data_IF_556760931234
#
_entry.id   IF_556760931234
#
_cell.length_a   1.000
_cell.length_b   1.000
_cell.length_c   1.000
_cell.angle_alpha   90.00
_cell.angle_beta   90.00
_cell.angle_gamma   90.00
#
_symmetry.space_group_name_H-M   'P 1'
#
loop_
_entity.id
_entity.type
_entity.pdbx_description
1 polymer ?
#
# COMPACT_ATOMS: atom_id res chain seq x y z
N UNK A 1 41.06 11.61 22.02
CA UNK A 1 41.23 11.84 20.73
C UNK A 1 40.56 10.47 20.36
N UNK A 2 39.66 10.86 18.61
CA UNK A 2 39.66 9.92 18.36
C UNK A 2 40.19 8.82 17.85
N UNK A 3 39.23 7.81 17.80
CA UNK A 3 39.94 6.41 17.65
C UNK A 3 40.76 6.37 15.93
N UNK A 4 41.54 5.52 15.29
CA UNK A 4 41.94 5.73 13.97
C UNK A 4 41.00 4.93 13.21
N UNK A 5 40.27 4.21 13.74
CA UNK A 5 38.41 3.93 13.23
C UNK A 5 37.78 4.80 12.68
N UNK A 6 37.73 5.41 13.57
CA UNK A 6 36.53 6.85 13.43
C UNK A 6 37.19 7.81 11.94
N UNK A 7 38.66 8.49 12.36
CA UNK A 7 39.20 8.47 11.76
C UNK A 7 38.84 8.67 10.08
N UNK A 8 39.03 7.12 9.89
CA UNK A 8 39.53 6.44 8.65
C UNK A 8 37.82 6.51 7.93
N UNK A 9 36.52 6.41 8.79
CA UNK A 9 35.43 6.37 8.33
C UNK A 9 35.27 7.84 8.34
N UNK A 10 35.53 8.60 8.89
CA UNK A 10 35.10 10.50 8.34
C UNK A 10 35.85 10.40 7.02
N UNK A 11 37.26 10.33 7.04
CA UNK A 11 37.83 10.85 5.43
C UNK A 11 36.89 9.74 4.53
N UNK A 12 36.45 8.49 4.82
CA UNK A 12 35.74 8.06 3.52
C UNK A 12 34.37 8.69 3.41
N UNK A 13 33.72 8.85 4.61
CA UNK A 13 32.48 9.77 4.40
C UNK A 13 32.34 11.19 4.05
N UNK A 14 33.71 11.87 4.02
CA UNK A 14 33.82 12.84 3.55
C UNK A 14 33.93 13.02 2.06
N UNK A 15 34.57 12.22 1.50
CA UNK A 15 35.23 11.88 0.16
C UNK A 15 33.77 11.68 -0.91
N UNK A 16 33.38 10.65 0.07
CA UNK A 16 31.71 10.65 -0.82
C UNK A 16 30.81 11.63 -0.89
N UNK A 17 30.65 12.12 -0.13
CA UNK A 17 30.44 13.62 0.21
C UNK A 17 30.50 14.51 -0.51
N UNK A 18 31.81 14.80 -0.72
CA UNK A 18 32.71 15.65 -1.69
C UNK A 18 31.97 15.30 -3.24
N UNK A 19 32.24 14.11 -3.57
CA UNK A 19 31.91 13.29 -5.00
C UNK A 19 30.80 13.88 -5.34
N UNK A 20 29.32 13.45 -4.49
CA UNK A 20 28.16 13.59 -4.65
C UNK A 20 28.18 15.34 -5.11
N UNK A 21 28.47 15.88 -4.06
CA UNK A 21 28.53 17.15 -4.29
C UNK A 21 29.19 17.86 -5.81
N UNK A 22 30.22 17.34 -6.19
CA UNK A 22 30.98 17.56 -6.96
C UNK A 22 30.21 17.22 -8.18
N UNK A 23 29.28 16.20 -8.44
CA UNK A 23 28.25 15.68 -9.54
C UNK A 23 27.13 15.82 -9.60
N UNK A 24 26.93 17.03 -8.48
CA UNK A 24 25.53 18.00 -8.42
C UNK A 24 25.47 19.30 -8.68
N UNK A 25 26.68 19.99 -9.10
CA UNK A 25 27.70 20.88 -9.21
C UNK A 25 27.88 21.39 -11.03
N UNK A 26 28.23 20.23 -11.28
CA UNK A 26 28.84 19.77 -12.76
C UNK A 26 27.90 18.65 -13.10
N UNK A 27 26.71 18.27 -13.30
CA UNK A 27 26.41 17.03 -13.75
C UNK A 27 26.53 16.80 -15.28
N UNK A 28 26.98 17.61 -16.28
CA UNK A 28 27.02 17.04 -17.49
C UNK A 28 28.51 16.73 -17.54
N UNK A 29 29.83 17.39 -16.64
CA UNK A 29 30.99 16.80 -16.64
C UNK A 29 30.94 15.88 -16.40
N UNK A 30 30.36 15.34 -15.22
CA UNK A 30 30.04 14.27 -14.39
C UNK A 30 29.75 13.02 -15.18
N UNK A 31 28.34 13.35 -16.14
CA UNK A 31 27.78 12.39 -17.00
C UNK A 31 28.88 12.18 -18.11
N UNK A 32 29.51 13.19 -18.50
CA UNK A 32 30.79 12.82 -19.87
C UNK A 32 31.74 12.05 -18.87
N UNK A 33 32.26 12.08 -17.61
CA UNK A 33 33.79 11.57 -17.30
C UNK A 33 32.95 10.04 -17.13
N UNK A 34 31.59 9.77 -16.65
CA UNK A 34 30.89 8.39 -16.63
C UNK A 34 30.94 7.56 -17.80
N UNK A 35 30.71 8.64 -19.12
CA UNK A 35 30.28 8.06 -20.64
C UNK A 35 28.86 7.35 -20.43
N UNK A 36 27.83 8.79 -19.71
CA UNK A 36 27.02 8.18 -19.57
C UNK A 36 25.98 8.96 -20.45
N UNK A 37 25.12 8.73 -21.19
CA UNK A 37 24.00 9.07 -22.27
C UNK A 37 22.77 10.10 -21.44
N UNK A 38 22.86 11.08 -22.16
CA UNK A 38 22.24 12.56 -21.63
C UNK A 38 20.90 12.50 -20.83
N UNK A 39 20.32 10.93 -21.52
CA UNK A 39 18.80 10.51 -20.71
C UNK A 39 18.91 9.86 -19.47
N UNK A 40 20.39 9.52 -18.98
CA UNK A 40 20.62 9.14 -17.51
C UNK A 40 21.05 9.85 -16.71
N UNK A 41 20.83 11.71 -16.86
CA UNK A 41 20.95 12.85 -15.82
C UNK A 41 19.87 12.72 -14.59
N UNK A 42 19.06 12.31 -15.24
CA UNK A 42 18.09 12.08 -13.84
C UNK A 42 18.49 11.23 -12.58
N UNK A 43 18.93 10.29 -13.00
CA UNK A 43 19.80 8.70 -12.45
C UNK A 43 20.95 9.08 -11.44
N UNK A 44 21.88 10.24 -12.70
CA UNK A 44 23.20 10.36 -12.40
C UNK A 44 22.66 11.72 -10.79
N UNK A 45 21.69 11.92 -10.81
CA UNK A 45 21.16 13.27 -9.71
C UNK A 45 20.69 12.50 -8.54
N UNK A 46 19.89 11.90 -8.94
CA UNK A 46 19.15 10.83 -7.72
C UNK A 46 20.40 9.89 -7.24
N UNK A 47 21.55 9.29 -8.07
CA UNK A 47 23.10 8.63 -7.03
C UNK A 47 23.56 9.66 -6.43
N UNK A 48 23.85 10.81 -7.14
CA UNK A 48 24.92 11.72 -6.47
C UNK A 48 23.86 12.14 -5.25
N UNK A 49 22.99 12.34 -4.90
CA UNK A 49 22.04 12.82 -3.67
C UNK A 49 22.32 11.52 -3.13
N UNK A 50 21.85 10.35 -3.08
CA UNK A 50 21.98 9.60 -2.14
C UNK A 50 23.82 8.77 -1.57
N UNK A 51 24.55 9.12 -2.57
CA UNK A 51 25.93 9.28 -2.04
C UNK A 51 26.32 10.17 -0.68
N UNK A 52 25.61 11.64 -1.39
CA UNK A 52 25.66 12.43 -0.42
C UNK A 52 25.01 12.06 0.83
N UNK A 53 24.32 11.57 0.86
CA UNK A 53 23.70 11.05 2.00
C UNK A 53 24.23 9.79 2.71
N UNK A 54 25.13 9.22 2.38
CA UNK A 54 25.90 7.93 2.53
C UNK A 54 27.35 9.19 2.78
N UNK A 55 27.75 9.99 2.77
CA UNK A 55 28.95 10.64 3.32
C UNK A 55 28.58 11.15 4.46
N UNK A 56 27.27 11.90 4.59
CA UNK A 56 26.99 12.38 6.13
C UNK A 56 26.38 11.39 7.02
N UNK A 57 26.13 10.09 6.53
CA UNK A 57 26.01 8.82 7.60
C UNK A 57 27.18 8.65 8.16
N UNK A 58 28.24 8.59 7.12
CA UNK A 58 29.61 7.58 7.57
C UNK A 58 30.25 8.76 8.60
N UNK A 59 30.05 10.36 8.17
CA UNK A 59 30.88 11.56 8.92
C UNK A 59 30.18 11.34 10.35
N UNK A 60 28.87 11.44 10.23
CA UNK A 60 27.70 10.75 12.02
C UNK A 60 28.19 10.10 12.63
N UNK A 61 28.44 8.63 11.72
CA UNK A 61 28.72 7.60 12.45
C UNK A 61 30.03 7.68 13.01
N UNK A 62 31.18 8.15 12.56
CA UNK A 62 32.43 8.63 12.64
C UNK A 62 32.52 9.65 14.33
N UNK A 63 31.80 10.60 14.07
CA UNK A 63 31.47 11.80 14.86
C UNK A 63 30.80 10.83 16.62
N UNK A 64 29.80 10.07 16.25
CA UNK A 64 29.44 9.28 17.32
C UNK A 64 30.05 8.19 17.77
N UNK A 65 31.07 7.68 17.25
CA UNK A 65 31.82 6.56 17.52
C UNK A 65 31.44 5.43 17.70
N UNK A 66 30.08 5.19 16.90
CA UNK A 66 28.94 4.40 16.97
C UNK A 66 29.99 2.56 16.45
N UNK A 67 29.99 2.42 18.09
CA UNK A 67 31.12 0.76 17.41
C UNK A 67 30.18 -0.31 16.68
N UNK A 68 29.31 -0.30 16.73
CA UNK A 68 28.09 -1.06 16.29
C UNK A 68 28.07 -0.92 14.57
N UNK A 69 28.37 0.31 13.75
CA UNK A 69 28.37 0.84 12.96
C UNK A 69 30.35 -0.01 12.56
N UNK A 70 31.11 0.56 13.30
CA UNK A 70 32.27 0.66 13.22
C UNK A 70 32.31 -1.69 12.73
N UNK A 71 31.86 -2.23 14.02
CA UNK A 71 31.84 -3.57 13.28
C UNK A 71 31.46 -3.91 12.22
N UNK A 72 30.66 -3.09 11.63
CA UNK A 72 29.56 -3.58 10.59
C UNK A 72 30.46 -3.36 9.29
N UNK A 73 30.84 -1.95 9.46
CA UNK A 73 32.19 -1.28 8.58
C UNK A 73 33.44 -2.16 8.35
N UNK A 74 34.00 -3.00 9.71
CA UNK A 74 35.20 -3.63 9.53
C UNK A 74 34.87 -4.62 8.53
N UNK A 75 33.75 -5.27 8.68
CA UNK A 75 33.53 -6.95 8.51
C UNK A 75 33.29 -6.20 6.94
N UNK A 76 32.79 -5.47 6.48
CA UNK A 76 33.00 -5.19 4.87
C UNK A 76 34.90 -4.71 4.10
N UNK A 77 35.26 -3.85 5.28
CA UNK A 77 36.57 -3.94 5.07
C UNK A 77 37.00 -5.50 4.48
N UNK A 78 36.76 -6.56 5.86
CA UNK A 78 37.41 -7.74 5.74
C UNK A 78 36.92 -8.27 4.54
N UNK A 79 35.66 -8.40 4.32
CA UNK A 79 35.19 -8.88 3.08
C UNK A 79 35.80 -8.30 1.80
N UNK A 80 36.16 -7.02 1.58
CA UNK A 80 37.20 -6.07 0.84
C UNK A 80 38.34 -6.88 0.47
N UNK A 81 39.14 -7.37 1.71
CA UNK A 81 40.77 -7.44 1.83
C UNK A 81 40.27 -8.81 1.46
N UNK A 82 39.30 -10.18 1.69
CA UNK A 82 39.12 -11.34 1.39
C UNK A 82 39.24 -11.47 -0.04
N UNK A 83 38.38 -10.64 -0.59
CA UNK A 83 38.08 -10.20 -2.37
C UNK A 83 39.76 -9.66 -2.65
N UNK A 84 40.20 -9.27 -2.07
CA UNK A 84 41.74 -8.66 -2.54
C UNK A 84 43.10 -10.10 -2.23
N UNK A 85 42.64 -10.79 -2.02
CA UNK A 85 43.63 -11.68 -1.83
C UNK A 85 43.41 -13.35 -1.94
N UNK A 86 41.94 -13.36 -2.81
CA UNK A 86 41.22 -14.50 -3.44
C UNK A 86 41.37 -14.42 -4.61
N UNK A 87 42.19 -13.87 -5.52
CA UNK A 87 42.08 -13.33 -6.99
C UNK A 87 43.58 -13.86 -8.12
N UNK A 88 43.52 -14.69 -8.79
CA UNK A 88 45.08 -14.66 -9.39
C UNK A 88 45.88 -13.48 -10.59
N UNK A 89 44.48 -12.67 -10.77
CA UNK A 89 44.58 -11.82 -12.13
C UNK A 89 45.07 -10.38 -11.63
N UNK A 90 45.75 -10.24 -10.82
CA UNK A 90 46.51 -9.09 -10.13
C UNK A 90 47.84 -8.96 -9.73
N UNK A 91 48.51 -10.24 -10.09
CA UNK A 91 50.34 -10.29 -9.09
C UNK A 91 51.24 -9.87 -10.70
N UNK A 92 50.53 -9.72 -11.88
CA UNK A 92 51.73 -9.66 -13.11
C UNK A 92 51.76 -8.23 -13.58
N UNK A 93 50.79 -7.02 -12.92
CA UNK A 93 50.76 -5.61 -13.66
C UNK A 93 51.42 -4.75 -12.66
N UNK A 94 52.13 -5.13 -11.69
CA UNK A 94 52.61 -4.43 -10.72
C UNK A 94 54.15 -3.82 -10.99
N UNK A 95 54.53 -4.35 -12.40
CA UNK A 95 56.12 -4.64 -12.42
C UNK A 95 56.68 -3.54 -13.49
N UNK A 96 55.81 -2.82 -14.25
CA UNK A 96 56.29 -1.67 -15.08
C UNK A 96 54.82 -1.13 -15.34
N UNK A 97 54.69 0.49 -14.39
CA UNK A 97 54.22 1.02 -14.50
C UNK A 97 54.22 2.30 -13.64
N UNK A 98 55.96 2.26 -13.50
CA UNK A 98 56.48 2.78 -14.70
C UNK A 98 56.58 2.52 -15.67
N UNK A 99 56.03 2.73 -16.80
CA UNK A 99 56.15 4.25 -17.24
C UNK A 99 54.67 4.60 -17.28
N UNK A 100 53.62 4.01 -17.50
CA UNK A 100 52.43 3.35 -18.11
C UNK A 100 51.38 3.56 -18.29
N UNK A 101 51.49 4.94 -18.58
CA UNK A 101 50.30 5.25 -20.03
C UNK A 101 48.96 5.33 -19.28
N UNK A 102 47.73 6.15 -19.75
CA UNK A 102 46.04 5.96 -19.48
C UNK A 102 45.70 5.22 -20.64
N UNK A 103 44.32 5.15 -20.12
CA UNK A 103 43.17 4.56 -21.00
C UNK A 103 42.29 3.59 -20.20
N UNK A 104 41.11 3.29 -21.15
CA UNK A 104 40.33 3.11 -20.16
C UNK A 104 40.11 1.62 -19.13
N UNK A 105 39.88 1.21 -17.93
CA UNK A 105 39.37 0.30 -17.58
C UNK A 105 38.08 -0.06 -16.76
N UNK A 106 37.19 -0.44 -17.08
CA UNK A 106 35.68 -0.77 -16.83
C UNK A 106 35.70 -0.87 -15.30
N UNK A 107 35.18 -0.06 -14.36
CA UNK A 107 34.53 -0.20 -12.78
C UNK A 107 33.33 -1.87 -13.48
N UNK A 108 33.59 -2.95 -12.91
CA UNK A 108 32.75 -3.90 -13.07
C UNK A 108 32.44 -3.29 -11.58
N UNK A 109 30.68 -3.31 -11.84
CA UNK A 109 29.47 -2.82 -10.80
C UNK A 109 29.07 -3.77 -9.58
N UNK A 110 29.56 -4.04 -8.71
CA UNK A 110 28.90 -5.46 -7.68
C UNK A 110 27.68 -5.32 -8.24
N UNK A 111 27.44 -6.58 -8.39
CA UNK A 111 26.02 -6.75 -9.11
C UNK A 111 25.49 -7.70 -7.82
N UNK A 112 24.14 -7.36 -8.15
CA UNK A 112 23.06 -8.23 -6.85
C UNK A 112 23.47 -9.46 -6.69
N UNK A 113 23.95 -9.46 -7.94
CA UNK A 113 24.26 -11.28 -7.80
C UNK A 113 25.29 -11.65 -7.01
N UNK A 114 26.06 -10.93 -6.37
CA UNK A 114 27.11 -10.76 -5.81
C UNK A 114 27.19 -10.96 -3.71
N UNK A 115 26.08 -10.48 -3.50
CA UNK A 115 25.43 -10.40 -2.84
C UNK A 115 25.18 -12.12 -1.33
N UNK A 116 24.94 -12.24 -0.99
CA UNK A 116 24.80 -13.43 0.03
C UNK A 116 23.55 -14.00 0.06
N UNK A 117 23.20 -14.84 -0.61
CA UNK A 117 21.66 -15.46 -0.42
C UNK A 117 20.81 -14.87 0.60
N UNK A 118 21.31 -14.92 1.81
CA UNK A 118 20.14 -14.54 2.49
C UNK A 118 19.92 -12.95 2.70
N UNK A 119 20.79 -12.28 2.64
CA UNK A 119 20.35 -11.07 2.47
C UNK A 119 19.97 -10.66 1.32
N UNK A 120 20.11 -11.33 0.27
CA UNK A 120 19.39 -10.53 -0.88
C UNK A 120 18.07 -11.74 -1.10
N UNK A 121 17.47 -12.24 -0.24
CA UNK A 121 16.01 -12.62 -0.19
C UNK A 121 15.57 -11.63 0.88
N UNK A 122 15.87 -11.44 2.13
CA UNK A 122 15.62 -10.25 2.72
C UNK A 122 15.48 -9.18 1.87
N UNK A 123 16.53 -8.26 1.19
CA UNK A 123 16.13 -7.27 0.15
C UNK A 123 14.87 -7.58 -1.09
N UNK A 124 14.82 -9.13 -1.78
CA UNK A 124 13.77 -9.33 -2.55
C UNK A 124 12.47 -8.99 -2.30
N UNK A 125 12.58 -9.72 -0.41
CA UNK A 125 10.98 -9.50 0.28
C UNK A 125 10.61 -8.34 0.43
N UNK A 126 11.78 -7.42 0.82
CA UNK A 126 11.14 -6.05 1.16
C UNK A 126 10.74 -5.55 -0.32
N UNK A 127 11.63 -5.36 -1.13
CA UNK A 127 11.31 -4.45 -2.24
C UNK A 127 9.87 -4.98 -2.51
N UNK A 128 9.51 -6.10 -2.70
CA UNK A 128 7.89 -6.92 -2.89
C UNK A 128 6.79 -6.73 -2.22
N UNK A 129 7.24 -6.19 -0.85
CA UNK A 129 6.63 -6.23 0.27
C UNK A 129 6.21 -5.04 0.27
N UNK A 130 6.94 -3.69 0.22
CA UNK A 130 7.24 -2.80 0.64
C UNK A 130 5.92 -1.85 -0.17
N UNK A 131 4.98 -1.01 0.39
CA UNK A 131 3.78 -0.08 -0.69
C UNK A 131 4.61 0.79 -0.89
N UNK A 132 4.14 1.04 -2.31
CA UNK A 132 4.61 2.19 -3.30
C UNK A 132 3.41 3.23 -2.99
N UNK A 133 3.78 4.29 -2.28
CA UNK A 133 2.75 5.25 -2.18
C UNK A 133 2.56 5.94 -3.81
N UNK A 134 1.14 6.02 -3.57
CA UNK A 134 1.39 7.12 -5.07
C UNK A 134 1.80 8.47 -4.56
N UNK A 135 2.34 9.36 -6.11
CA UNK A 135 3.37 10.73 -5.55
C UNK A 135 2.00 11.77 -6.18
N UNK A 136 0.76 11.80 -6.71
CA UNK A 136 0.51 12.94 -6.77
C UNK A 136 -0.89 12.68 -7.40
N UNK A 137 -2.61 13.27 -7.62
CA UNK A 137 -3.73 12.90 -7.87
C UNK A 137 -3.02 13.19 -9.50
N UNK A 138 -2.42 14.24 -10.28
CA UNK A 138 -2.04 14.35 -11.39
C UNK A 138 -1.66 13.10 -12.17
N UNK A 139 -0.77 12.56 -11.31
CA UNK A 139 0.37 11.43 -12.05
C UNK A 139 -0.63 10.30 -12.44
N UNK A 140 -1.24 9.87 -11.21
CA UNK A 140 -2.11 9.14 -10.79
C UNK A 140 -3.27 8.39 -11.71
N UNK A 141 -4.00 9.70 -12.73
CA UNK A 141 -5.73 9.83 -12.96
C UNK A 141 -5.27 8.90 -13.85
N UNK A 142 -4.42 9.23 -15.19
CA UNK A 142 -4.27 8.15 -16.16
C UNK A 142 -4.25 6.79 -16.03
N UNK A 143 -5.58 6.15 -17.46
CA UNK A 143 -5.61 4.50 -17.06
C UNK A 143 -6.83 3.85 -15.86
N UNK A 144 -7.32 5.03 -15.53
CA UNK A 144 -8.34 5.08 -14.24
C UNK A 144 -9.55 4.49 -15.13
N UNK A 145 -10.20 3.60 -14.47
CA UNK A 145 -11.75 3.39 -15.21
C UNK A 145 -12.71 3.27 -13.58
N UNK A 146 -13.42 3.66 -13.86
CA UNK A 146 -15.12 2.97 -13.15
C UNK A 146 -15.57 1.38 -13.57
N UNK A 147 -15.46 1.46 -12.35
CA UNK A 147 -16.30 -0.40 -12.77
C UNK A 147 -17.76 -0.16 -12.86
N UNK A 148 -17.73 -0.18 -14.42
CA UNK A 148 -18.80 -0.97 -14.87
C UNK A 148 -19.63 -1.80 -14.82
N UNK A 149 -18.78 -2.63 -14.13
CA UNK A 149 -19.96 -4.05 -13.92
C UNK A 149 -20.93 -4.15 -13.55
N UNK A 150 -22.33 -4.13 -13.66
CA UNK A 150 -23.23 -4.28 -12.63
C UNK A 150 -22.79 -5.01 -11.30
N UNK A 151 -22.39 -4.55 -10.01
CA UNK A 151 -22.71 -5.53 -9.39
C UNK A 151 -24.19 -6.47 -8.68
N UNK A 152 -23.67 -7.27 -9.40
CA UNK A 152 -24.68 -8.46 -9.68
C UNK A 152 -25.71 -8.70 -8.12
N UNK A 153 -27.28 -8.72 -8.70
CA UNK A 153 -28.02 -8.76 -8.03
C UNK A 153 -28.10 -7.50 -7.06
N UNK A 154 -27.98 -6.09 -7.02
CA UNK A 154 -28.74 -4.96 -7.11
C UNK A 154 -30.18 -4.46 -7.80
N UNK A 155 -31.24 -4.63 -7.56
CA UNK A 155 -32.12 -4.50 -8.11
C UNK A 155 -32.79 -3.22 -8.30
N UNK A 156 -31.87 -1.95 -7.83
CA UNK A 156 -32.18 -0.42 -8.39
C UNK A 156 -31.13 -0.17 -9.14
N UNK A 157 -30.93 0.68 -10.36
CA UNK A 157 -30.33 1.14 -10.86
C UNK A 157 -29.41 2.44 -10.92
N UNK A 158 -28.97 1.82 -9.64
CA UNK A 158 -27.87 2.87 -8.80
C UNK A 158 -26.24 2.09 -9.75
N UNK A 159 -25.72 3.19 -10.19
CA UNK A 159 -24.38 3.23 -10.81
C UNK A 159 -23.25 3.38 -9.53
N UNK A 160 -22.45 2.48 -9.18
CA UNK A 160 -21.21 2.63 -8.39
C UNK A 160 -20.65 3.83 -9.17
N UNK A 161 -20.62 5.06 -7.80
CA UNK A 161 -19.79 6.55 -8.44
C UNK A 161 -18.59 6.21 -7.56
N UNK A 162 -17.79 7.00 -7.51
CA UNK A 162 -16.65 7.40 -6.97
C UNK A 162 -15.65 6.14 -6.03
N UNK A 163 -15.18 5.11 -7.04
CA UNK A 163 -14.26 4.45 -7.40
C UNK A 163 -13.67 4.19 -8.60
N UNK A 164 -12.48 4.77 -8.84
CA UNK A 164 -11.66 4.42 -10.06
C UNK A 164 -10.19 3.78 -10.09
N UNK A 165 -10.54 2.72 -10.27
CA UNK A 165 -9.72 1.92 -10.09
C UNK A 165 -8.28 1.85 -11.06
N UNK A 166 -7.37 2.10 -10.73
CA UNK A 166 -6.31 1.39 -12.35
C UNK A 166 -5.66 -0.01 -12.24
N UNK A 167 -5.12 -0.54 -13.26
CA UNK A 167 -4.40 -1.62 -13.84
C UNK A 167 -3.69 -2.54 -12.98
N UNK A 168 -3.96 -3.24 -12.10
CA UNK A 168 -2.54 -3.96 -11.18
C UNK A 168 -1.12 -3.62 -12.05
N UNK A 169 -0.08 -3.17 -10.90
CA UNK A 169 1.26 -3.07 -11.74
C UNK A 169 1.61 -4.76 -10.49
N UNK A 170 2.67 -5.34 -11.66
CA UNK A 170 3.46 -6.56 -11.24
C UNK A 170 4.84 -6.25 -10.73
N UNK A 171 5.31 -5.88 -9.46
CA UNK A 171 6.32 -5.14 -8.57
C UNK A 171 7.39 -6.45 -9.21
N UNK A 172 7.17 -7.43 -9.21
CA UNK A 172 7.92 -8.59 -9.72
C UNK A 172 8.46 -8.98 -10.88
N UNK A 173 7.73 -8.09 -11.92
CA UNK A 173 8.14 -8.00 -13.10
C UNK A 173 9.52 -7.86 -13.86
N UNK A 174 9.91 -6.42 -13.11
CA UNK A 174 11.39 -6.61 -12.95
C UNK A 174 12.47 -7.19 -12.57
N UNK A 175 12.22 -7.65 -11.51
CA UNK A 175 12.75 -8.76 -10.89
C UNK A 175 13.03 -10.20 -11.40
N UNK A 176 12.16 -10.71 -12.28
CA UNK A 176 12.19 -12.21 -12.86
C UNK A 176 12.65 -11.43 -13.82
N UNK A 177 12.29 -10.64 -14.97
CA UNK A 177 13.44 -10.27 -16.04
C UNK A 177 14.89 -10.28 -15.64
N UNK A 178 14.97 -9.80 -14.94
CA UNK A 178 16.99 -9.60 -14.71
C UNK A 178 17.93 -10.90 -15.19
N UNK A 179 17.71 -11.74 -14.27
CA UNK A 179 18.44 -13.48 -14.73
C UNK A 179 17.58 -14.07 -14.40
N UNK A 180 18.26 -15.35 -14.42
CA UNK A 180 17.84 -17.01 -14.09
C UNK A 180 17.68 -16.77 -12.51
N UNK A 181 19.26 -16.22 -11.64
CA UNK A 181 19.35 -16.57 -10.26
C UNK A 181 18.33 -15.57 -9.53
N UNK A 182 17.92 -14.28 -10.36
CA UNK A 182 16.96 -13.86 -9.47
C UNK A 182 15.75 -14.13 -10.00
N UNK A 183 15.42 -14.80 -11.02
CA UNK A 183 13.82 -15.21 -11.27
C UNK A 183 14.22 -16.46 -10.02
N UNK A 184 14.97 -17.54 -9.96
CA UNK A 184 14.79 -18.21 -8.67
C UNK A 184 14.73 -17.94 -7.47
N UNK A 185 15.16 -17.12 -6.95
CA UNK A 185 15.20 -16.15 -5.89
C UNK A 185 14.09 -15.44 -5.20
N UNK A 186 13.16 -14.84 -6.26
CA UNK A 186 12.10 -14.35 -6.24
C UNK A 186 10.91 -15.46 -6.54
N UNK A 187 10.93 -16.37 -7.47
CA UNK A 187 9.95 -18.07 -6.91
C UNK A 187 10.15 -18.67 -5.41
N UNK A 188 11.62 -18.56 -4.93
CA UNK A 188 11.51 -18.69 -3.87
C UNK A 188 10.36 -17.91 -2.68
N UNK A 189 10.94 -16.73 -2.76
CA UNK A 189 10.09 -15.96 -2.00
C UNK A 189 8.63 -16.41 -1.79
N UNK A 190 7.95 -16.19 -3.44
CA UNK A 190 6.69 -16.46 -3.85
C UNK A 190 5.84 -17.50 -2.76
N UNK A 191 6.92 -18.80 -3.23
CA UNK A 191 6.35 -19.80 -2.41
C UNK A 191 6.08 -19.73 -0.63
N UNK A 192 6.70 -18.67 0.00
CA UNK A 192 7.09 -18.62 1.33
C UNK A 192 6.11 -17.56 1.93
N UNK A 193 5.49 -16.64 0.80
CA UNK A 193 4.53 -15.46 1.18
C UNK A 193 3.13 -15.88 1.06
N UNK A 194 2.78 -15.07 2.14
CA UNK A 194 1.40 -15.60 2.64
C UNK A 194 0.78 -15.09 1.48
N UNK A 195 -0.99 -15.56 1.36
CA UNK A 195 -2.07 -14.93 0.69
C UNK A 195 -2.71 -13.74 1.56
N UNK A 196 -1.32 -12.65 1.12
CA UNK A 196 -1.82 -11.59 1.25
C UNK A 196 -1.80 -10.47 0.46
N UNK A 197 -2.58 -9.21 0.19
CA UNK A 197 -2.32 -7.99 -0.47
C UNK A 197 -2.48 -7.12 -0.27
N UNK A 198 -1.33 -6.10 -0.28
CA UNK A 198 -2.13 -4.73 -0.48
C UNK A 198 -2.64 -3.42 -1.04
N UNK A 199 -3.17 -2.75 -0.86
CA UNK A 199 -3.98 -1.84 -1.87
C UNK A 199 -3.90 -0.43 -1.33
N UNK A 200 -3.05 0.77 -1.94
CA UNK A 200 -2.66 1.84 -1.42
C UNK A 200 -4.36 3.16 -2.32
N UNK A 201 -4.85 3.27 -1.40
CA UNK A 201 -5.97 4.08 -1.90
C UNK A 201 -6.05 5.96 -1.47
N UNK A 202 -5.73 6.44 -2.66
CA UNK A 202 -6.28 7.85 -2.57
C UNK A 202 -7.91 8.41 -2.48
N UNK A 203 -7.70 8.97 -1.22
CA UNK A 203 -8.86 9.48 -1.23
C UNK A 203 -8.46 11.15 -1.66
N UNK A 204 -9.30 11.28 -3.38
CA UNK A 204 -9.04 12.51 -3.71
C UNK A 204 -10.27 13.40 -3.66
N UNK A 205 -10.40 14.12 -2.57
CA UNK A 205 -11.66 15.55 -2.32
C UNK A 205 -12.68 15.45 -3.23
N UNK A 206 -14.00 14.70 -3.11
CA UNK A 206 -15.06 15.95 -4.16
C UNK A 206 -14.68 14.38 -5.52
N UNK A 207 -13.44 13.81 -5.80
CA UNK A 207 -13.35 12.95 -7.03
C UNK A 207 -13.01 11.61 -6.81
N UNK A 208 -13.17 11.06 -5.65
CA UNK A 208 -13.72 9.73 -5.28
C UNK A 208 -12.13 8.99 -4.58
N UNK A 209 -12.89 7.51 -4.38
CA UNK A 209 -11.65 6.85 -4.45
C UNK A 209 -10.57 6.14 -5.15
N UNK A 210 -9.23 6.19 -4.91
CA UNK A 210 -8.25 5.50 -6.60
C UNK A 210 -7.49 4.00 -5.71
N UNK A 211 -8.33 3.18 -6.10
CA UNK A 211 -7.44 2.12 -5.61
C UNK A 211 -6.70 2.03 -6.49
N UNK A 212 -5.07 1.73 -6.11
CA UNK A 212 -4.04 1.49 -6.69
C UNK A 212 -3.42 -0.09 -6.04
N UNK A 213 -3.17 -0.98 -7.04
CA UNK A 213 -2.97 -2.50 -7.00
C UNK A 213 -2.11 -2.59 -6.91
N UNK A 214 -1.19 -3.04 -6.14
CA UNK A 214 0.38 -3.23 -5.99
C UNK A 214 0.76 -4.60 -5.66
N UNK A 215 1.21 -5.58 -6.73
CA UNK A 215 1.05 -6.76 -6.42
C UNK A 215 2.41 -7.60 -6.91
N UNK A 216 3.04 -8.19 -5.63
CA UNK A 216 4.07 -9.01 -5.80
C UNK A 216 3.62 -10.39 -6.48
N UNK A 217 2.90 -10.64 -5.74
CA UNK A 217 2.63 -12.46 -6.51
C UNK A 217 1.28 -12.72 -6.49
N UNK A 218 0.59 -13.00 -7.44
CA UNK A 218 -1.11 -13.29 -7.59
C UNK A 218 -1.56 -13.87 -6.38
N UNK A 219 -3.12 -13.48 -5.75
CA UNK A 219 -3.37 -15.47 -4.89
C UNK A 219 -3.35 -16.11 -5.37
N UNK A 220 -2.87 -16.88 -4.71
CA UNK A 220 -2.58 -18.31 -5.06
C UNK A 220 -3.62 -19.21 -5.05
N UNK A 221 -5.05 -18.96 -3.69
CA UNK A 221 -6.23 -19.12 -3.31
C UNK A 221 -7.33 -18.34 -3.25
N UNK A 222 -8.48 -18.83 -3.32
CA UNK A 222 -9.73 -17.86 -2.65
C UNK A 222 -9.68 -17.21 -1.24
N UNK A 223 -8.78 -17.76 -0.86
CA UNK A 223 -8.80 -17.76 1.05
C UNK A 223 -7.77 -16.68 1.02
N UNK A 224 -7.94 -15.46 1.31
CA UNK A 224 -7.11 -14.19 1.75
C UNK A 224 -6.76 -14.30 3.39
N UNK A 225 -6.02 -14.06 3.69
CA UNK A 225 -5.48 -14.28 5.36
C UNK A 225 -5.40 -12.78 5.56
N UNK A 226 -5.19 -11.89 5.08
CA UNK A 226 -5.01 -10.52 4.87
C UNK A 226 -5.31 -9.75 4.43
N UNK A 227 -5.81 -8.26 4.07
CA UNK A 227 -5.66 -7.20 3.54
C UNK A 227 -5.25 -5.94 3.79
N UNK A 228 -4.53 -5.62 3.67
CA UNK A 228 -4.09 -4.06 4.14
C UNK A 228 -4.45 -3.17 3.18
N UNK A 229 -4.68 -1.87 3.87
CA UNK A 229 -5.40 -1.08 3.11
C UNK A 229 -4.19 -0.06 3.57
N UNK A 230 -3.79 1.00 2.65
CA UNK A 230 -3.40 2.46 2.58
C UNK A 230 -4.14 3.55 2.51
N UNK A 231 -5.02 4.45 3.33
CA UNK A 231 -5.73 5.61 2.66
C UNK A 231 -5.04 6.48 2.95
N UNK A 232 -5.10 7.22 2.02
CA UNK A 232 -4.08 8.83 1.83
C UNK A 232 -5.02 9.72 1.29
N UNK A 233 -5.18 11.13 2.26
CA UNK A 233 -5.96 12.00 1.56
C UNK A 233 -5.49 13.07 1.04
N UNK A 234 -5.79 13.35 0.04
CA UNK A 234 -5.52 14.50 -1.03
C UNK A 234 -6.20 15.51 -1.74
N UNK A 235 -5.79 16.82 -1.66
CA UNK A 235 -6.24 17.97 -2.23
C UNK A 235 -6.39 17.43 -3.84
N UNK A 236 -7.98 17.94 -4.61
CA UNK A 236 -7.92 17.76 -5.87
C UNK A 236 -6.94 18.87 -6.45
N UNK A 237 -5.93 18.52 -7.39
CA UNK A 237 -5.22 18.93 -8.13
C UNK A 237 -5.93 19.56 -9.72
N UNK A 238 -6.22 20.52 -9.92
CA UNK A 238 -6.44 21.94 -10.98
C UNK A 238 -6.46 21.52 -12.05
N UNK A 239 -5.34 19.62 -12.63
CA UNK A 239 -5.64 19.40 -14.08
C UNK A 239 -6.28 18.27 -14.54
N UNK A 240 -7.06 17.64 -13.40
CA UNK A 240 -7.78 16.50 -13.25
C UNK A 240 -8.88 16.60 -14.06
N UNK A 241 -8.90 15.53 -14.78
CA UNK A 241 -9.93 15.52 -15.92
C UNK A 241 -11.63 15.58 -15.25
N UNK A 242 -12.41 15.99 -15.62
CA UNK A 242 -13.66 16.26 -15.62
C UNK A 242 -14.69 15.31 -15.43
N UNK A 243 -14.37 14.33 -15.37
CA UNK A 243 -14.95 12.75 -15.55
C UNK A 243 -14.71 12.48 -13.82
N UNK A 244 -13.95 12.79 -12.88
CA UNK A 244 -13.76 12.53 -11.50
C UNK A 244 -14.41 13.56 -11.01
N UNK A 245 -14.81 14.64 -11.25
CA UNK A 245 -15.40 15.55 -10.58
C UNK A 245 -16.84 14.94 -9.93
N UNK A 246 -17.44 15.56 -8.75
CA UNK A 246 -18.39 15.25 -8.00
C UNK A 246 -18.76 13.55 -7.88
N UNK A 247 -17.82 12.79 -7.91
CA UNK A 247 -18.27 11.28 -8.38
C UNK A 247 -18.10 10.59 -6.70
N UNK A 248 -17.91 12.21 -5.68
CA UNK A 248 -18.07 11.23 -4.51
C UNK A 248 -19.08 12.37 -3.65
N UNK A 249 -20.01 11.87 -3.50
CA UNK A 249 -21.11 13.01 -2.65
C UNK A 249 -21.26 12.23 -1.19
N UNK A 250 -21.25 13.52 -0.58
CA UNK A 250 -21.41 13.25 1.29
C UNK A 250 -22.60 13.55 1.80
N UNK A 251 -23.58 14.43 0.77
CA UNK A 251 -24.84 14.73 1.31
C UNK A 251 -25.72 13.33 1.06
N UNK A 252 -26.23 13.05 2.27
CA UNK A 252 -27.59 11.85 2.40
C UNK A 252 -29.13 11.99 1.62
N UNK A 253 -29.21 11.18 1.32
CA UNK A 253 -30.43 11.10 0.82
C UNK A 253 -32.01 10.71 1.49
N UNK A 254 -32.84 10.92 1.20
CA UNK A 254 -34.17 10.36 2.29
C UNK A 254 -34.35 8.54 1.97
N UNK A 255 -33.95 8.38 1.08
CA UNK A 255 -34.32 7.30 0.86
C UNK A 255 -32.82 5.87 1.23
N UNK A 256 -31.63 6.39 1.22
CA UNK A 256 -30.22 5.43 1.39
C UNK A 256 -29.36 6.04 1.94
N UNK A 257 -27.93 5.43 1.91
CA UNK A 257 -27.09 5.96 1.93
C UNK A 257 -26.11 7.17 1.22
N UNK A 258 -25.59 8.05 1.73
CA UNK A 258 -24.75 8.99 0.85
C UNK A 258 -24.10 8.44 -0.62
N UNK A 259 -23.71 8.79 -1.20
CA UNK A 259 -22.65 8.78 -2.31
C UNK A 259 -21.20 7.94 -1.97
N UNK A 260 -20.87 8.72 -0.95
CA UNK A 260 -19.42 8.12 -0.36
C UNK A 260 -19.75 7.02 0.75
N UNK A 261 -20.81 6.38 0.88
CA UNK A 261 -20.52 5.51 1.70
C UNK A 261 -21.08 4.25 0.81
N UNK A 262 -21.87 4.56 -0.29
CA UNK A 262 -21.69 3.51 -1.43
C UNK A 262 -20.21 2.94 -1.86
N UNK A 263 -19.73 4.35 -2.29
CA UNK A 263 -18.45 4.41 -2.37
C UNK A 263 -17.29 3.72 -1.46
N UNK A 264 -17.34 3.42 -0.29
CA UNK A 264 -16.88 2.73 0.89
C UNK A 264 -17.36 1.02 0.68
N UNK A 265 -18.52 0.77 0.33
CA UNK A 265 -19.29 -0.56 0.19
C UNK A 265 -18.78 -0.91 -1.06
N UNK A 266 -18.62 0.04 -2.38
CA UNK A 266 -18.36 -0.86 -3.87
C UNK A 266 -16.49 -1.12 -3.73
N UNK A 267 -15.42 -0.41 -2.81
CA UNK A 267 -14.58 -0.99 -2.40
C UNK A 267 -14.37 -2.36 -1.52
N UNK A 268 -15.02 -2.61 -0.98
CA UNK A 268 -15.39 -3.68 0.05
C UNK A 268 -15.70 -4.83 -0.88
N UNK A 269 -16.90 -4.33 -2.05
CA UNK A 269 -16.92 -5.70 -2.66
C UNK A 269 -16.18 -6.04 -4.01
N UNK A 270 -15.47 -4.51 -4.44
CA UNK A 270 -14.52 -5.12 -5.61
C UNK A 270 -13.38 -5.90 -4.58
N UNK A 271 -12.90 -5.77 -3.23
CA UNK A 271 -12.19 -6.53 -2.72
C UNK A 271 -12.51 -8.13 -2.66
N UNK A 272 -13.59 -8.46 -2.60
CA UNK A 272 -14.27 -9.57 -2.39
C UNK A 272 -14.45 -10.34 -4.26
N UNK A 273 -15.20 -9.46 -4.87
CA UNK A 273 -15.53 -9.66 -5.81
C UNK A 273 -14.33 -10.29 -7.27
N UNK A 274 -13.56 -9.16 -7.03
CA UNK A 274 -12.74 -8.68 -8.43
C UNK A 274 -10.96 -9.36 -7.56
N UNK A 275 -10.91 -9.28 -6.04
CA UNK A 275 -9.62 -8.92 -5.71
C UNK A 275 -8.63 -8.01 -6.01
N UNK A 276 -7.12 -8.00 -6.18
CA UNK A 276 -6.47 -7.26 -6.83
C UNK A 276 -6.59 -6.75 -8.17
N UNK A 277 -7.26 -5.77 -8.15
CA UNK A 277 -7.57 -5.27 -10.00
C UNK A 277 -7.73 -5.91 -10.84
N UNK A 278 -8.87 -6.58 -10.64
CA UNK A 278 -9.83 -7.46 -11.93
C UNK A 278 -8.53 -8.34 -12.18
N UNK A 279 -7.49 -9.02 -11.59
CA UNK A 279 -7.06 -10.08 -11.88
C UNK A 279 -8.15 -11.46 -11.36
N UNK A 280 -9.22 -11.28 -11.44
CA UNK A 280 -10.61 -11.94 -10.26
C UNK A 280 -9.84 -13.55 -10.77
N UNK A 281 -10.12 -14.50 -9.94
CA UNK A 281 -10.34 -15.81 -10.36
C UNK A 281 -10.94 -16.58 -11.70
N UNK A 282 -10.53 -17.27 -12.66
CA UNK A 282 -10.69 -17.59 -13.71
C UNK A 282 -12.08 -18.01 -14.23
N UNK A 283 -13.06 -18.15 -12.95
CA UNK A 283 -14.39 -19.19 -12.59
C UNK A 283 -15.39 -18.30 -12.18
N UNK A 284 -15.25 -16.68 -11.71
CA UNK A 284 -16.25 -15.91 -11.13
C UNK A 284 -16.01 -16.88 -9.63
N UNK A 285 -15.20 -16.94 -9.09
CA UNK A 285 -15.24 -17.10 -7.38
C UNK A 285 -14.78 -15.99 -6.89
N UNK A 286 -15.28 -15.77 -5.73
CA UNK A 286 -15.47 -14.58 -4.91
C UNK A 286 -14.21 -15.41 -3.64
N UNK A 287 -13.63 -13.67 -3.67
CA UNK A 287 -12.73 -14.06 -2.00
C UNK A 287 -13.15 -14.03 -0.90
N UNK A 288 -12.68 -14.86 0.17
CA UNK A 288 -12.76 -15.39 1.10
C UNK A 288 -11.76 -14.13 1.51
N UNK A 289 -11.94 -13.51 2.92
CA UNK A 289 -11.04 -12.48 3.61
C UNK A 289 -11.19 -12.83 5.28
N UNK A 290 -9.83 -12.94 5.64
CA UNK A 290 -10.02 -12.87 6.80
C UNK A 290 -10.01 -11.94 8.03
N UNK A 291 -8.92 -11.06 7.88
CA UNK A 291 -8.78 -10.17 8.24
C UNK A 291 -8.50 -8.49 6.77
N UNK A 292 -9.32 -7.57 7.45
CA UNK A 292 -8.65 -6.27 6.43
C UNK A 292 -8.07 -5.29 7.29
N UNK A 293 -7.30 -4.76 7.43
CA UNK A 293 -6.77 -3.90 7.81
C UNK A 293 -6.54 -2.26 7.05
N UNK A 294 -7.02 -1.29 7.98
CA UNK A 294 -7.06 -0.02 6.96
C UNK A 294 -6.41 1.04 7.52
N UNK A 295 -5.45 1.57 7.76
CA UNK A 295 -4.63 2.73 7.61
C UNK A 295 -4.73 3.57 6.76
N UNK A 296 -5.22 4.78 7.93
CA UNK A 296 -5.90 6.26 7.28
C UNK A 296 -4.34 7.16 7.92
N UNK A 297 -3.56 7.46 6.62
CA UNK A 297 -2.21 8.40 6.97
C UNK A 297 -2.94 10.30 7.39
N UNK A 298 -2.33 10.26 7.78
CA UNK A 298 -2.11 12.12 7.54
C UNK A 298 -1.50 12.56 6.59
N UNK A 299 -2.30 13.54 5.94
CA UNK A 299 -1.85 14.04 4.89
C UNK A 299 -0.79 14.46 4.71
N UNK A 300 -0.14 14.40 3.48
CA UNK A 300 1.58 14.80 2.91
C UNK A 300 1.31 15.57 2.22
N UNK A 301 0.42 16.37 1.29
CA UNK A 301 0.18 17.35 0.46
C UNK A 301 0.57 18.50 0.85
N UNK A 302 0.66 19.09 1.97
CA UNK A 302 1.01 20.37 1.97
C UNK A 302 -0.08 20.99 2.57
N UNK A 303 -1.39 20.69 2.64
CA UNK A 303 -2.66 21.46 2.21
C UNK A 303 -2.97 21.35 3.71
N UNK A 304 -4.08 22.38 4.33
CA UNK A 304 -4.45 22.13 5.23
C UNK A 304 -5.85 21.38 5.78
N UNK A 305 -6.18 20.65 5.08
CA UNK A 305 -7.21 20.10 5.03
C UNK A 305 -8.53 20.20 6.05
N UNK A 306 -9.03 21.30 6.33
CA UNK A 306 -9.54 21.59 7.09
C UNK A 306 -11.35 21.43 6.80
N UNK A 307 -11.67 21.02 5.94
CA UNK A 307 -12.65 20.32 5.04
C UNK A 307 -12.14 18.80 3.86
N UNK A 308 -13.09 17.90 4.55
CA UNK A 308 -12.50 16.45 3.62
C UNK A 308 -13.59 16.37 2.29
N UNK A 309 -15.01 17.14 2.46
CA UNK A 309 -15.85 16.82 1.38
C UNK A 309 -16.00 17.60 -0.30
N UNK A 310 -14.93 18.35 -0.10
CA UNK A 310 -14.93 19.57 -1.07
C UNK A 310 -13.41 20.00 -0.62
N UNK A 311 -12.92 21.08 -1.74
CA UNK A 311 -11.65 21.87 -2.03
C UNK A 311 -11.61 22.65 -0.45
N UNK A 312 -10.49 23.33 -0.27
CA UNK A 312 -10.15 24.23 1.06
C UNK A 312 -10.96 25.26 0.94
N UNK A 313 -10.88 26.03 -0.14
CA UNK A 313 -11.33 27.21 -0.68
C UNK A 313 -12.92 27.13 -1.34
N UNK A 314 -13.19 25.81 -1.46
CA UNK A 314 -14.53 25.93 -2.02
C UNK A 314 -15.71 25.82 -0.73
N UNK A 315 -17.12 26.35 -1.06
CA UNK A 315 -17.94 26.50 0.04
C UNK A 315 -19.11 26.31 -1.11
N UNK A 316 -19.52 25.21 -1.14
CA UNK A 316 -20.41 24.91 -1.62
C UNK A 316 -21.83 24.82 -1.27
N UNK A 317 -22.87 24.87 -1.28
CA UNK A 317 -24.40 25.37 -0.60
C UNK A 317 -24.70 23.99 0.40
N UNK A 318 -24.40 22.71 -0.34
CA UNK A 318 -24.69 21.51 0.45
C UNK A 318 -23.76 21.02 1.32
N UNK A 319 -22.76 21.71 2.01
CA UNK A 319 -21.46 21.37 2.13
C UNK A 319 -22.46 21.42 3.93
N UNK A 320 -23.41 22.39 4.48
CA UNK A 320 -23.90 21.96 5.45
C UNK A 320 -24.52 20.87 5.84
N UNK A 321 -25.02 20.07 4.65
CA UNK A 321 -25.58 18.77 4.96
C UNK A 321 -24.60 17.72 4.86
N UNK A 322 -22.71 17.74 4.81
CA UNK A 322 -21.77 16.45 4.26
C UNK A 322 -22.10 16.22 5.93
N UNK A 323 -22.58 14.72 6.38
CA UNK A 323 -22.18 14.27 7.51
C UNK A 323 -20.79 13.63 7.58
N UNK A 324 -19.84 13.58 6.90
CA UNK A 324 -18.39 13.77 6.92
C UNK A 324 -17.60 15.27 7.59
N UNK A 325 -18.35 16.37 7.72
CA UNK A 325 -17.87 17.17 8.06
C UNK A 325 -18.69 17.89 9.78
N UNK A 326 -19.55 17.19 10.40
CA UNK A 326 -20.23 17.58 11.45
C UNK A 326 -18.93 17.09 12.60
N UNK A 327 -17.87 16.55 11.88
CA UNK A 327 -16.74 16.31 12.88
C UNK A 327 -15.62 17.23 13.07
N UNK A 328 -15.73 18.43 12.74
CA UNK A 328 -15.17 19.63 12.09
C UNK A 328 -13.88 19.36 13.24
N UNK A 329 -13.84 19.26 14.38
CA UNK A 329 -12.81 19.29 15.87
C UNK A 329 -11.70 17.95 15.41
N UNK A 330 -12.00 16.55 14.96
CA UNK A 330 -11.19 16.12 14.59
C UNK A 330 -9.97 16.48 13.21
N UNK A 331 -8.94 15.92 13.22
CA UNK A 331 -7.87 15.85 12.65
C UNK A 331 -8.02 15.15 11.05
N UNK A 332 -7.80 15.20 10.29
CA UNK A 332 -8.20 15.14 8.52
C UNK A 332 -8.36 13.21 8.76
N UNK A 333 -7.17 12.43 8.81
CA UNK A 333 -7.04 10.84 8.77
C UNK A 333 -8.54 10.58 10.05
N UNK A 334 -8.32 10.88 11.35
CA UNK A 334 -9.39 10.55 12.27
C UNK A 334 -11.46 11.01 11.72
N UNK A 335 -10.95 12.03 11.12
CA UNK A 335 -12.36 12.46 10.78
C UNK A 335 -13.00 11.48 9.36
N UNK A 336 -11.62 11.13 8.51
CA UNK A 336 -12.00 10.35 8.00
C UNK A 336 -12.12 8.76 8.42
N UNK A 337 -11.48 8.13 8.93
CA UNK A 337 -11.91 7.00 9.50
C UNK A 337 -13.09 6.77 10.35
N UNK A 338 -13.38 7.71 11.28
CA UNK A 338 -14.10 7.71 12.01
C UNK A 338 -15.87 7.94 10.92
N UNK A 339 -15.77 8.46 9.73
CA UNK A 339 -16.85 8.52 8.99
C UNK A 339 -17.16 7.33 8.33
N UNK A 340 -15.86 6.45 8.23
CA UNK A 340 -15.83 5.11 7.45
C UNK A 340 -16.37 4.42 8.37
N UNK A 341 -16.03 4.20 9.74
CA UNK A 341 -16.30 3.30 10.53
C UNK A 341 -17.80 3.29 11.02
N UNK A 342 -18.25 4.79 11.30
CA UNK A 342 -19.51 5.09 11.35
C UNK A 342 -20.66 4.27 10.39
N UNK A 343 -20.30 4.42 9.28
CA UNK A 343 -21.13 4.22 7.57
C UNK A 343 -21.27 2.54 7.98
N UNK A 344 -19.81 1.91 8.20
CA UNK A 344 -20.02 0.53 8.35
C UNK A 344 -20.87 -0.01 9.24
N UNK A 345 -21.11 0.49 10.41
CA UNK A 345 -22.38 0.35 11.65
C UNK A 345 -23.85 0.27 10.43
N UNK A 346 -23.74 1.19 9.09
CA UNK A 346 -24.69 1.28 8.48
C UNK A 346 -25.15 0.16 7.63
N UNK A 347 -23.77 -0.07 6.45
CA UNK A 347 -23.69 -1.20 5.45
C UNK A 347 -24.08 -2.89 6.18
N UNK A 348 -23.84 -2.87 7.62
CA UNK A 348 -23.69 -4.10 8.09
C UNK A 348 -24.60 -4.09 8.95
N UNK A 349 -25.75 -3.79 8.62
CA UNK A 349 -26.88 -3.69 9.88
C UNK A 349 -27.71 -4.68 8.91
N UNK A 350 -28.32 -5.23 9.52
CA UNK A 350 -29.50 -6.36 9.07
C UNK A 350 -31.05 -5.75 9.18
N UNK A 351 -31.36 -4.80 8.31
CA UNK A 351 -32.49 -4.00 7.87
C UNK A 351 -33.27 -4.27 6.56
N UNK A 352 -34.24 -4.70 6.70
CA UNK A 352 -35.26 -4.84 5.47
C UNK A 352 -34.14 -4.45 3.53
N UNK A 353 -33.81 -3.35 4.09
CA UNK A 353 -33.54 -2.83 2.52
C UNK A 353 -31.44 -3.06 2.76
N UNK A 354 -31.47 -3.07 3.91
CA UNK A 354 -29.54 -3.26 3.54
C UNK A 354 -29.22 -4.95 3.43
N UNK A 355 -30.40 -5.77 3.87
CA UNK A 355 -30.06 -6.92 3.71
C UNK A 355 -29.36 -7.71 2.34
N UNK A 356 -29.50 -7.04 1.03
CA UNK A 356 -28.81 -7.87 0.14
C UNK A 356 -27.37 -7.41 -0.35
N UNK A 357 -27.15 -6.22 0.29
CA UNK A 357 -25.74 -5.79 0.85
C UNK A 357 -25.02 -6.37 1.56
N UNK A 358 -25.54 -6.42 2.90
CA UNK A 358 -24.69 -7.24 4.09
C UNK A 358 -23.73 -8.82 3.87
N UNK A 359 -25.31 -9.09 3.22
CA UNK A 359 -25.25 -10.51 3.34
C UNK A 359 -24.03 -10.66 2.57
N UNK A 360 -23.40 -10.02 1.76
CA UNK A 360 -22.20 -10.44 0.29
C UNK A 360 -20.71 -10.26 1.33
N UNK A 361 -20.90 -9.35 2.63
CA UNK A 361 -19.56 -8.97 3.43
C UNK A 361 -20.18 -10.10 4.29
N UNK A 362 -21.15 -10.42 5.17
CA UNK A 362 -20.98 -11.28 6.27
C UNK A 362 -20.66 -12.77 5.70
N UNK A 363 -20.51 -13.12 4.18
CA UNK A 363 -20.32 -14.64 3.90
C UNK A 363 -18.42 -14.73 3.08
N UNK A 364 -18.09 -13.27 3.09
CA UNK A 364 -17.00 -13.04 2.48
C UNK A 364 -15.63 -12.30 3.35
N UNK A 365 -16.20 -12.16 4.30
CA UNK A 365 -15.05 -11.10 5.65
C UNK A 365 -15.60 -12.22 6.62
N UNK A 366 -14.62 -13.08 7.40
CA UNK A 366 -14.63 -14.01 8.20
C UNK A 366 -14.17 -13.24 9.72
N UNK A 367 -13.41 -12.43 9.78
CA UNK A 367 -12.90 -11.98 11.34
C UNK A 367 -13.08 -10.65 11.59
N UNK A 368 -12.46 -9.71 10.91
CA UNK A 368 -12.40 -8.27 11.55
C UNK A 368 -11.96 -7.62 10.30
N UNK A 369 -12.16 -6.26 10.82
CA UNK A 369 -11.80 -5.28 9.77
C UNK A 369 -11.59 -4.10 11.05
N UNK A 370 -10.07 -3.72 10.61
CA UNK A 370 -8.77 -3.30 11.83
C UNK A 370 -9.07 -1.56 11.15
N UNK A 371 -9.14 -0.59 12.08
CA UNK A 371 -8.92 0.60 11.47
C UNK A 371 -7.56 1.22 12.28
N UNK A 372 -6.99 1.61 11.43
CA UNK A 372 -5.15 2.29 12.35
C UNK A 372 -5.54 4.16 11.98
N UNK A 373 -4.96 4.45 12.58
CA UNK A 373 -4.33 6.05 12.10
C UNK A 373 -2.85 6.30 12.02
N UNK A 374 -2.15 6.30 11.21
CA UNK A 374 -0.92 6.51 11.21
C UNK A 374 0.22 5.46 11.50
N UNK A 375 -0.72 4.34 11.23
CA UNK A 375 -0.02 2.99 11.98
C UNK A 375 -0.46 2.31 12.75
N UNK A 376 -1.11 3.46 13.98
CA UNK A 376 -1.42 2.87 15.76
C UNK A 376 -2.87 2.26 15.34
N UNK A 377 -3.09 0.87 15.79
CA UNK A 377 -4.70 0.73 16.23
C UNK A 377 -5.53 1.59 16.82
N UNK A 378 -6.63 2.02 16.01
CA UNK A 378 -7.49 3.23 16.24
C UNK A 378 -8.76 2.31 16.50
N UNK A 379 -9.05 1.28 15.92
CA UNK A 379 -10.43 0.69 16.37
C UNK A 379 -10.15 -0.83 15.64
N UNK A 380 -10.79 -1.51 16.38
CA UNK A 380 -11.37 -3.09 15.36
C UNK A 380 -12.74 -3.00 16.03
N UNK A 381 -12.93 -3.69 14.71
CA UNK A 381 -14.17 -3.87 14.43
C UNK A 381 -14.48 -5.78 14.17
N UNK A 382 -15.14 -6.46 15.26
CA UNK A 382 -15.06 -8.03 14.85
C UNK A 382 -16.75 -8.14 13.89
N UNK A 383 -16.81 -9.01 13.05
CA UNK A 383 -17.31 -9.03 12.05
C UNK A 383 -18.75 -9.58 13.07
N UNK A 384 -18.71 -10.77 14.07
CA UNK A 384 -19.59 -11.20 14.76
C UNK A 384 -20.37 -9.88 15.77
N UNK A 385 -19.49 -9.04 16.28
CA UNK A 385 -20.21 -8.03 16.61
C UNK A 385 -21.25 -7.23 16.13
N UNK A 386 -21.23 -6.95 14.85
CA UNK A 386 -21.75 -6.26 13.95
C UNK A 386 -23.11 -6.80 13.84
N UNK A 387 -23.38 -8.34 13.39
CA UNK A 387 -24.23 -9.27 13.68
C UNK A 387 -24.79 -8.78 15.24
N UNK A 388 -24.72 -9.30 15.84
CA UNK A 388 -24.93 -8.73 17.40
C UNK A 388 -25.25 -7.87 17.28
N UNK A 389 -25.10 -6.77 17.32
CA UNK A 389 -25.98 -5.64 17.34
C UNK A 389 -26.73 -5.04 16.49
N UNK A 390 -26.92 -6.05 15.40
CA UNK A 390 -28.21 -6.01 14.62
C UNK A 390 -29.11 -7.08 15.30
N UNK A 391 -28.89 -7.81 16.36
CA UNK A 391 -30.15 -8.31 16.43
C UNK A 391 -31.36 -7.34 17.49
N UNK A 392 -32.35 -8.14 17.24
CA UNK A 392 -33.74 -7.27 17.49
C UNK A 392 -33.81 -6.97 19.23
N UNK A 393 -33.15 -7.84 19.61
CA UNK A 393 -33.17 -7.99 21.56
C UNK A 393 -32.36 -6.53 21.84
N UNK A 394 -31.83 -5.70 20.89
CA UNK A 394 -30.92 -4.63 21.15
C UNK A 394 -31.43 -3.65 20.87
N UNK A 395 -32.45 -3.64 20.55
CA UNK A 395 -33.46 -2.47 19.92
C UNK A 395 -33.97 -2.37 21.30
N UNK A 396 -34.54 -0.71 21.31
CA UNK A 396 -35.92 -0.33 22.28
C UNK A 396 -37.45 -1.15 22.37
N UNK A 397 -37.77 -1.39 23.11
CA UNK A 397 -38.84 -2.03 23.41
C UNK A 397 -39.86 -1.47 23.07
N UNK A 398 -40.29 -0.23 22.80
CA UNK A 398 -41.48 0.32 21.91
C UNK A 398 -41.30 -0.12 20.47
N UNK A 399 -39.71 -0.25 19.64
CA UNK A 399 -39.83 -0.37 18.30
C UNK A 399 -40.08 -1.86 17.85
N UNK A 400 -39.50 -2.67 18.86
CA UNK A 400 -39.81 -4.20 18.95
C UNK A 400 -41.28 -4.47 18.80
N UNK A 401 -42.27 -3.39 19.66
CA UNK A 401 -43.89 -3.84 19.89
C UNK A 401 -44.40 -3.03 18.60
N UNK A 402 -43.95 -2.41 18.01
CA UNK A 402 -44.65 -1.36 17.30
C UNK A 402 -44.47 -2.10 16.06
N UNK A 403 -43.32 -3.16 15.48
CA UNK A 403 -42.92 -3.98 14.36
C UNK A 403 -42.60 -5.47 14.72
N UNK A 404 -43.37 -6.28 15.38
CA UNK A 404 -43.09 -7.63 15.26
C UNK A 404 -43.44 -8.38 13.96
N UNK A 405 -43.64 -8.01 13.06
CA UNK A 405 -43.10 -8.87 11.75
C UNK A 405 -41.93 -8.18 10.72
N UNK A 406 -41.41 -7.33 11.36
CA UNK A 406 -40.09 -6.98 10.94
C UNK A 406 -39.15 -7.68 11.66
N UNK A 407 -39.39 -7.46 13.38
CA UNK A 407 -38.60 -8.23 13.80
C UNK A 407 -38.18 -9.88 13.76
N UNK A 408 -38.95 -10.17 13.37
CA UNK A 408 -39.47 -11.71 13.04
C UNK A 408 -38.29 -11.97 11.69
N UNK A 409 -38.75 -11.36 10.59
CA UNK A 409 -37.78 -11.17 9.12
C UNK A 409 -36.59 -11.16 9.44
N UNK A 410 -35.81 -9.90 10.19
CA UNK A 410 -34.59 -9.89 10.87
C UNK A 410 -33.98 -10.75 11.56
N UNK A 411 -34.76 -11.71 13.04
CA UNK A 411 -34.17 -12.68 13.25
C UNK A 411 -33.85 -13.67 12.32
N UNK A 412 -35.28 -14.30 11.43
CA UNK A 412 -34.81 -15.23 10.44
C UNK A 412 -33.21 -14.72 9.50
N UNK A 413 -33.10 -13.54 9.18
CA UNK A 413 -31.92 -13.26 8.12
C UNK A 413 -30.80 -13.21 9.22
N UNK A 414 -30.91 -13.25 10.58
CA UNK A 414 -29.79 -13.39 11.30
C UNK A 414 -29.25 -14.80 11.64
N UNK A 415 -30.36 -15.52 11.85
CA UNK A 415 -29.99 -17.28 11.57
C UNK A 415 -29.96 -17.63 10.51
N UNK A 416 -29.96 -17.07 9.25
CA UNK A 416 -29.56 -17.68 8.02
C UNK A 416 -27.87 -17.15 7.75
N UNK A 417 -27.97 -15.67 8.20
CA UNK A 417 -26.43 -15.44 8.27
C UNK A 417 -25.22 -16.44 9.08
N UNK A 418 -25.47 -16.87 9.99
CA UNK A 418 -24.95 -17.13 11.15
C UNK A 418 -24.84 -19.00 10.51
N UNK A 419 -25.75 -19.58 9.92
CA UNK A 419 -25.83 -20.65 9.46
C UNK A 419 -24.64 -20.81 8.33
N UNK A 420 -24.94 -19.80 7.28
CA UNK A 420 -23.92 -19.59 6.40
C UNK A 420 -22.49 -19.30 6.79
N UNK A 421 -22.09 -18.90 7.86
CA UNK A 421 -21.02 -18.30 8.32
C UNK A 421 -20.36 -19.64 8.80
N UNK A 422 -21.41 -20.41 9.66
CA UNK A 422 -20.57 -21.73 10.16
C UNK A 422 -20.39 -22.80 9.46
N UNK A 423 -21.33 -22.98 8.56
CA UNK A 423 -20.74 -23.82 6.53
C UNK A 423 -19.55 -23.36 6.39
N UNK A 424 -19.22 -22.09 6.43
CA UNK A 424 -18.17 -21.35 5.73
C UNK A 424 -16.93 -21.51 6.38
N UNK A 425 -16.99 -21.37 7.30
CA UNK A 425 -16.57 -22.28 8.55
C UNK A 425 -15.37 -23.27 8.97
N UNK A 426 -16.88 -24.17 8.79
CA UNK A 426 -16.54 -25.74 8.63
C UNK A 426 -15.64 -26.22 7.33
N UNK A 427 -16.25 -25.67 6.16
CA UNK A 427 -15.63 -25.36 4.72
C UNK A 427 -14.47 -25.30 4.70
N UNK A 428 -13.62 -23.84 5.74
CA UNK A 428 -12.10 -23.45 6.01
C UNK A 428 -11.58 -24.67 6.54
N UNK A 429 -12.22 -25.51 7.28
CA UNK A 429 -11.59 -26.18 8.37
C UNK A 429 -11.13 -27.44 7.67
N UNK A 430 -12.24 -27.83 6.90
CA UNK A 430 -12.00 -29.24 6.50
C UNK A 430 -11.00 -28.96 4.82
N UNK A 431 -11.04 -27.70 4.44
CA UNK A 431 -10.30 -27.58 2.98
C UNK A 431 -8.92 -26.77 3.53
N UNK A 432 -8.35 -26.44 4.96
CA UNK A 432 -7.08 -25.99 5.79
C UNK A 432 -6.50 -27.29 6.02
N UNK A 433 -6.75 -28.81 5.84
CA UNK A 433 -5.42 -29.60 5.45
C UNK A 433 -5.09 -28.92 4.07
N UNK A 434 -4.27 -28.10 4.49
CA UNK A 434 -2.98 -27.72 3.03
C UNK A 434 -2.81 -28.94 2.76
N UNK A 435 -2.40 -29.00 1.19
CA UNK A 435 -2.00 -29.89 0.78
C UNK A 435 -0.02 -29.44 1.12
N UNK A 436 0.74 -30.06 2.28
CA UNK A 436 1.63 -30.12 2.37
C UNK A 436 2.47 -29.42 1.67
#
# INVERSE_FOLDING_TARGET
>A
MPSITAVTIFIFGLSAFNHGVSNLISPRKALAAKQLQDSALPALNGFSVAIIGIGIYYMLAAYQENRGFFALTLARFISARIFWLQGPAWRWKFKQFKSALPGPTQFSVMQLQDIPLELRQVIFELVLTAPVAPLSPSESQHGRDQLTYPLRDIRWGWRPQGVWQQVPKNKSLGLLLVSKQFYVGVQDIFRRLPNNYHVDIMFVKNHGFWPTWDIAKRPTSRYINKVTSTIRIFEPTDDLDDCFKDSLSFSGVDAGPGGAVWAIYELLVSLIQHGPGYLGLQNNQRFVINEIEVNVVAPADGAAHTKLSCRENDNPWWLCWSCIEYAKDLVPEERLANFMTSHLDVVFSVGSDTMPYCQELYDHITESITFQLNGQEWKKRRIDEYLEKSHPSTWPQDYRNGWCRKTLKTRQRIRTIRRRREKMRKDLELNEKQPK
#
